data_IF_762884797369
#
_entry.id   IF_762884797369
#
_cell.length_a   1.000
_cell.length_b   1.000
_cell.length_c   1.000
_cell.angle_alpha   90.00
_cell.angle_beta   90.00
_cell.angle_gamma   90.00
#
_symmetry.space_group_name_H-M   'P 1'
#
loop_
_entity.id
_entity.type
_entity.pdbx_description
1 polymer ?
#
# COMPACT_ATOMS: atom_id res chain seq x y z
N UNK A 1 -0.02 -2.65 -21.82
CA UNK A 1 1.48 -2.50 -21.76
C UNK A 1 2.01 -3.97 -21.56
N UNK A 2 2.86 -4.54 -21.92
CA UNK A 2 3.37 -5.89 -22.11
C UNK A 2 4.81 -5.86 -20.72
N UNK A 3 4.95 -6.80 -20.18
CA UNK A 3 6.03 -6.99 -18.71
C UNK A 3 6.97 -6.35 -19.18
N UNK A 4 7.81 -6.31 -20.46
CA UNK A 4 8.78 -5.92 -21.09
C UNK A 4 8.93 -4.42 -20.99
N UNK A 5 7.94 -3.95 -21.52
CA UNK A 5 7.46 -2.25 -22.23
C UNK A 5 7.20 -1.71 -20.27
N UNK A 6 6.80 -2.76 -19.21
CA UNK A 6 6.76 -2.10 -17.77
C UNK A 6 8.08 -2.44 -17.05
N UNK A 7 8.85 -2.91 -16.97
CA UNK A 7 9.90 -2.93 -16.99
C UNK A 7 11.18 -2.06 -17.20
N UNK A 8 11.36 -1.32 -18.44
CA UNK A 8 11.62 -0.78 -19.01
C UNK A 8 11.19 0.98 -18.80
N UNK A 9 10.09 0.91 -18.48
CA UNK A 9 8.91 1.91 -18.28
C UNK A 9 9.85 2.74 -16.36
N UNK A 10 9.73 1.30 -15.78
CA UNK A 10 10.35 1.48 -14.42
C UNK A 10 11.92 1.98 -14.18
N UNK A 11 12.50 1.62 -15.22
CA UNK A 11 13.98 2.12 -15.63
C UNK A 11 13.74 3.95 -15.89
N UNK A 12 13.45 3.71 -16.61
CA UNK A 12 13.06 5.70 -16.95
C UNK A 12 12.59 6.63 -15.65
N UNK A 13 11.49 6.04 -15.45
CA UNK A 13 10.87 6.17 -14.64
C UNK A 13 11.82 6.73 -13.42
N UNK A 14 12.49 5.67 -12.99
CA UNK A 14 13.53 5.60 -11.85
C UNK A 14 15.00 7.29 -11.87
N UNK A 15 15.17 6.56 -13.33
CA UNK A 15 16.30 8.20 -13.72
C UNK A 15 15.65 9.47 -13.52
N UNK A 16 14.10 9.58 -13.84
CA UNK A 16 13.68 11.01 -13.70
C UNK A 16 13.67 11.42 -12.56
N UNK A 17 13.40 10.23 -11.51
CA UNK A 17 13.14 10.35 -10.14
C UNK A 17 14.16 11.34 -9.24
N UNK A 18 15.05 11.17 -9.69
CA UNK A 18 16.57 11.17 -8.87
C UNK A 18 16.62 12.60 -8.38
N UNK A 19 15.69 13.91 -8.82
CA UNK A 19 15.77 15.56 -8.42
C UNK A 19 14.27 15.79 -7.88
N UNK A 20 13.28 14.74 -8.02
CA UNK A 20 12.12 14.97 -7.47
C UNK A 20 11.51 14.48 -6.13
N UNK A 21 10.80 16.06 -5.80
CA UNK A 21 10.36 15.57 -4.07
C UNK A 21 9.45 14.29 -3.82
N UNK A 22 9.07 13.94 -3.12
CA UNK A 22 8.32 12.99 -2.97
C UNK A 22 6.67 13.25 -3.14
N UNK A 23 5.95 14.72 -3.16
CA UNK A 23 5.01 15.03 -3.47
C UNK A 23 5.24 15.31 -4.78
N UNK A 24 6.13 15.30 -5.97
CA UNK A 24 6.42 15.49 -7.02
C UNK A 24 6.49 14.01 -7.59
N UNK A 25 6.91 12.99 -6.92
CA UNK A 25 6.69 11.44 -7.77
C UNK A 25 5.28 11.36 -7.33
N UNK A 26 4.60 11.43 -6.31
CA UNK A 26 3.31 11.09 -6.36
C UNK A 26 2.31 11.69 -7.30
N UNK A 27 2.93 12.81 -7.36
CA UNK A 27 1.55 13.74 -8.95
C UNK A 27 2.43 13.45 -10.63
N UNK A 28 3.48 13.01 -10.34
CA UNK A 28 3.88 12.39 -11.47
C UNK A 28 3.06 10.96 -11.58
N UNK A 29 2.75 10.42 -10.86
CA UNK A 29 2.64 8.79 -10.74
C UNK A 29 1.19 8.81 -10.68
N UNK A 30 0.29 9.49 -10.35
CA UNK A 30 -1.41 9.76 -10.39
C UNK A 30 -1.75 10.30 -11.94
N UNK A 31 -0.70 11.17 -12.27
CA UNK A 31 -0.79 11.70 -13.69
C UNK A 31 -0.60 10.32 -15.23
N UNK A 32 0.58 9.49 -14.41
CA UNK A 32 0.85 8.62 -15.14
C UNK A 32 -0.04 7.30 -15.39
N UNK A 33 -0.76 7.08 -14.57
CA UNK A 33 -1.23 5.60 -13.77
C UNK A 33 -2.81 6.31 -14.32
N UNK A 34 -3.81 5.51 -15.07
CA UNK A 34 -5.36 6.00 -15.74
C UNK A 34 -5.85 5.93 -14.45
N UNK A 35 -6.68 7.31 -13.65
CA UNK A 35 -7.67 7.24 -12.71
C UNK A 35 -8.18 6.10 -12.53
N UNK A 36 -8.56 6.02 -11.32
CA UNK A 36 -8.57 4.64 -10.92
C UNK A 36 -8.39 3.55 -10.66
N UNK A 37 -7.32 3.38 -11.32
CA UNK A 37 -5.87 2.20 -11.07
C UNK A 37 -4.76 2.45 -10.31
N UNK A 38 -4.65 3.37 -9.68
CA UNK A 38 -3.62 3.85 -8.32
C UNK A 38 -4.17 3.17 -7.31
N UNK A 39 -3.14 3.04 -5.85
CA UNK A 39 -3.74 2.69 -4.60
C UNK A 39 -2.83 2.96 -3.97
N UNK A 40 -2.70 3.71 -2.43
CA UNK A 40 -1.77 3.93 -1.71
C UNK A 40 -2.38 2.10 -0.64
N UNK A 41 -0.98 2.06 -0.30
CA UNK A 41 -1.64 0.84 1.50
C UNK A 41 -0.59 1.51 2.12
N UNK A 42 -1.46 1.55 3.34
CA UNK A 42 -1.19 2.28 4.79
C UNK A 42 -1.80 1.60 5.80
N UNK A 43 -1.08 1.43 6.74
CA UNK A 43 -1.26 0.77 8.02
C UNK A 43 -1.74 1.76 8.96
N UNK A 44 -1.69 3.22 8.69
CA UNK A 44 -1.97 4.53 9.31
C UNK A 44 -1.53 4.59 10.73
N UNK A 45 -0.32 3.77 10.79
CA UNK A 45 1.04 4.11 11.49
C UNK A 45 1.50 5.25 11.66
N UNK A 46 1.94 5.58 12.67
CA UNK A 46 2.64 7.19 12.93
C UNK A 46 3.34 7.75 11.88
N UNK A 47 4.21 7.01 11.45
CA UNK A 47 5.02 7.23 10.55
C UNK A 47 4.28 7.29 8.66
N UNK A 48 3.25 6.60 8.77
CA UNK A 48 2.73 6.65 7.61
C UNK A 48 1.73 7.84 7.50
N UNK A 49 1.52 8.84 8.26
CA UNK A 49 0.70 9.99 8.34
C UNK A 49 1.51 10.95 6.99
N UNK A 50 2.86 11.03 6.88
CA UNK A 50 3.28 12.06 6.28
C UNK A 50 2.92 11.46 4.89
N UNK A 51 2.99 10.24 4.73
CA UNK A 51 2.54 9.69 3.14
C UNK A 51 1.37 9.84 2.89
N UNK A 52 0.37 9.73 3.72
CA UNK A 52 -1.34 9.65 3.86
C UNK A 52 -1.54 11.71 3.62
N UNK A 53 -0.91 12.43 3.76
CA UNK A 53 -0.76 13.64 4.24
C UNK A 53 -0.58 13.94 2.33
N UNK A 54 0.65 13.37 2.27
CA UNK A 54 0.87 13.87 0.66
C UNK A 54 0.47 13.34 -0.33
N UNK A 55 0.38 12.21 0.06
CA UNK A 55 -1.20 11.89 -1.61
C UNK A 55 -2.56 12.76 -1.33
N UNK A 56 -2.75 13.10 -0.01
CA UNK A 56 -4.30 13.46 -0.14
C UNK A 56 -3.79 15.31 -0.37
N UNK A 57 -2.82 16.23 -0.28
CA UNK A 57 -2.33 16.88 -1.54
C UNK A 57 -2.19 16.82 -2.77
N UNK A 58 -2.51 15.68 -3.59
CA UNK A 58 -2.16 15.43 -4.66
C UNK A 58 -4.09 14.72 -5.30
N UNK A 59 -4.01 14.31 -4.35
CA UNK A 59 -6.22 13.90 -4.46
C UNK A 59 -6.36 12.95 -3.32
N UNK A 60 -7.42 14.32 -2.79
CA UNK A 60 -8.18 13.26 -1.40
C UNK A 60 -9.21 11.73 -2.06
N UNK A 61 -9.49 11.80 -2.92
CA UNK A 61 -10.20 10.50 -3.57
C UNK A 61 -9.04 9.39 -4.02
N UNK A 62 -7.67 9.67 -3.87
CA UNK A 62 -6.93 8.11 -4.28
C UNK A 62 -7.15 7.15 -3.31
N UNK A 63 -7.59 6.00 -4.12
CA UNK A 63 -8.15 4.61 -2.85
C UNK A 63 -6.78 4.94 -2.29
N UNK A 64 -7.19 4.56 -0.86
CA UNK A 64 -6.37 4.42 0.85
C UNK A 64 -6.95 2.99 0.76
N UNK A 65 -6.18 1.74 0.68
CA UNK A 65 -5.97 0.62 1.25
C UNK A 65 -5.81 0.19 2.47
N UNK A 66 -6.47 -0.16 3.89
CA UNK A 66 -6.16 -0.22 5.37
C UNK A 66 -6.42 -1.79 5.35
N UNK A 67 -5.77 -2.02 5.69
CA UNK A 67 -5.91 -3.62 6.40
C UNK A 67 -6.03 -3.81 7.34
N UNK A 68 -7.14 -4.44 7.78
CA UNK A 68 -7.76 -4.46 8.77
C UNK A 68 -7.78 -6.20 8.83
N UNK A 69 -6.93 -6.36 9.94
CA UNK A 69 -6.56 -7.86 10.21
C UNK A 69 -7.52 -8.44 11.38
N UNK A 70 -8.51 -7.99 11.52
CA UNK A 70 -9.45 -8.30 12.89
C UNK A 70 -8.92 -8.32 14.17
N UNK A 71 -7.84 -8.02 14.51
CA UNK A 71 -6.51 -8.11 15.66
C UNK A 71 -6.20 -6.88 16.07
N UNK A 72 -6.38 -5.92 15.23
CA UNK A 72 -6.08 -4.50 15.53
C UNK A 72 -6.51 -3.95 16.86
N UNK A 73 -5.74 -3.33 17.68
CA UNK A 73 -6.49 -2.36 18.32
C UNK A 73 -7.74 -1.52 18.25
N UNK A 74 -8.95 -1.32 19.28
CA UNK A 74 -9.44 -0.27 18.77
C UNK A 74 -9.19 1.07 18.95
N UNK A 75 -8.14 1.45 19.30
CA UNK A 75 -7.08 2.69 19.60
C UNK A 75 -6.24 2.64 17.92
N UNK A 76 -5.96 2.02 17.16
CA UNK A 76 -5.51 1.73 15.88
C UNK A 76 -6.95 2.28 14.63
N UNK A 77 -8.15 1.57 15.08
CA UNK A 77 -9.33 2.03 13.95
C UNK A 77 -9.67 3.12 14.21
N UNK A 78 -9.89 4.23 15.65
CA UNK A 78 -10.06 4.92 15.67
C UNK A 78 -9.24 6.63 15.18
N UNK A 79 -8.53 6.32 15.60
CA UNK A 79 -7.04 7.00 14.99
C UNK A 79 -6.35 6.78 13.72
N UNK A 80 -7.33 5.97 12.99
CA UNK A 80 -7.14 5.61 11.21
C UNK A 80 -8.64 6.67 10.81
N UNK A 81 -9.75 6.35 11.27
CA UNK A 81 -10.46 7.43 11.53
C UNK A 81 -10.56 8.78 11.86
N UNK A 82 -9.62 9.47 12.53
CA UNK A 82 -9.43 10.43 12.98
C UNK A 82 -8.11 10.74 11.72
N UNK A 83 -7.11 10.56 11.57
CA UNK A 83 -6.46 10.82 10.01
C UNK A 83 -7.09 11.05 8.96
N UNK A 84 -8.34 10.21 8.93
CA UNK A 84 -8.59 10.22 6.95
C UNK A 84 -9.55 11.52 7.64
N UNK A 85 -10.41 11.83 8.59
CA UNK A 85 -10.79 13.06 8.22
C UNK A 85 -10.23 14.34 8.92
N UNK A 86 -9.11 14.30 9.34
CA UNK A 86 -8.33 15.65 9.46
C UNK A 86 -7.53 15.36 7.74
N UNK A 87 -7.46 14.66 7.31
CA UNK A 87 -6.72 14.58 5.83
C UNK A 87 -7.79 15.03 4.67
N UNK A 88 -8.91 15.01 5.27
CA UNK A 88 -9.65 14.73 4.17
C UNK A 88 -10.05 13.46 3.24
N UNK A 89 -9.54 12.60 3.24
CA UNK A 89 -9.46 11.45 2.78
C UNK A 89 -10.75 11.14 2.58
N UNK A 90 -11.27 10.28 1.14
CA UNK A 90 -13.15 10.75 0.98
C UNK A 90 -13.06 9.26 0.33
N UNK A 91 -11.84 8.35 -0.08
CA UNK A 91 -11.82 7.26 -0.58
C UNK A 91 -10.87 5.87 0.21
N UNK A 92 -11.18 5.90 1.80
CA UNK A 92 -10.40 4.85 2.82
C UNK A 92 -11.29 3.49 2.17
N UNK A 93 -10.39 2.30 1.77
CA UNK A 93 -11.14 1.46 1.84
C UNK A 93 -10.39 0.36 2.99
N UNK A 94 -11.52 -0.79 3.87
CA UNK A 94 -11.05 -1.45 4.38
C UNK A 94 -11.12 -2.65 4.13
N UNK A 95 -9.58 -3.18 3.95
CA UNK A 95 -9.49 -4.80 3.24
C UNK A 95 -9.21 -5.72 4.82
N UNK A 96 -9.99 -6.88 4.78
CA UNK A 96 -10.57 -7.73 5.16
C UNK A 96 -10.26 -8.96 4.71
N UNK A 97 -9.88 -10.38 5.55
CA UNK A 97 -10.06 -11.52 5.17
C UNK A 97 -11.57 -11.99 4.36
N UNK A 98 -12.00 -12.02 3.85
CA UNK A 98 -13.49 -13.64 3.58
C UNK A 98 -13.65 -14.34 4.72
N UNK A 99 -15.03 -13.62 4.94
CA UNK A 99 -15.51 -14.51 6.43
C UNK A 99 -15.53 -15.87 6.56
N UNK A 100 -15.80 -16.44 4.95
CA UNK A 100 -15.65 -17.92 4.78
C UNK A 100 -14.10 -18.63 5.04
N UNK A 101 -13.33 -17.90 4.58
CA UNK A 101 -11.53 -18.53 4.76
C UNK A 101 -11.72 -17.81 5.94
N UNK A 102 -11.72 -17.04 6.75
CA UNK A 102 -11.27 -17.05 8.16
C UNK A 102 -12.05 -18.19 8.92
N UNK A 103 -13.32 -18.84 9.29
CA UNK A 103 -14.30 -19.76 9.57
C UNK A 103 -13.78 -21.35 9.43
N UNK A 104 -13.03 -21.06 8.08
CA UNK A 104 -12.85 -22.32 7.82
C UNK A 104 -11.02 -23.01 8.28
N UNK A 105 -10.57 -21.33 8.19
CA UNK A 105 -9.02 -21.67 8.27
C UNK A 105 -8.31 -21.05 9.95
N UNK A 106 -9.21 -20.41 10.38
CA UNK A 106 -9.01 -19.49 12.08
C UNK A 106 -9.68 -19.40 12.78
N UNK A 107 -10.46 -20.87 12.67
CA UNK A 107 -12.11 -20.86 13.26
C UNK A 107 -12.31 -20.26 14.61
N UNK A 108 -11.23 -20.20 15.69
CA UNK A 108 -10.51 -19.99 17.26
C UNK A 108 -10.20 -18.70 17.26
N UNK A 109 -9.76 -18.00 16.04
CA UNK A 109 -8.93 -16.54 15.97
C UNK A 109 -7.70 -17.07 16.36
N UNK A 110 -6.76 -18.23 16.70
CA UNK A 110 -5.72 -18.39 17.73
C UNK A 110 -4.42 -18.74 16.31
N UNK A 111 -4.81 -18.61 15.02
CA UNK A 111 -3.57 -18.95 14.18
C UNK A 111 -2.57 -17.98 14.43
N UNK A 112 -2.42 -16.90 14.62
CA UNK A 112 -1.46 -15.99 15.25
C UNK A 112 -0.31 -16.17 15.96
N UNK A 113 -0.92 -17.58 16.87
CA UNK A 113 -0.03 -17.90 18.41
C UNK A 113 0.68 -19.46 17.62
N UNK A 114 -0.04 -19.90 16.97
CA UNK A 114 0.05 -21.26 16.52
C UNK A 114 1.23 -21.07 15.02
N UNK A 115 0.76 -20.49 14.15
CA UNK A 115 1.53 -20.15 12.76
C UNK A 115 1.19 -18.74 12.37
N UNK A 116 2.17 -17.59 12.95
CA UNK A 116 2.28 -16.34 12.43
C UNK A 116 2.25 -16.33 10.97
N UNK A 117 3.21 -17.25 10.41
CA UNK A 117 3.37 -16.82 8.45
C UNK A 117 1.76 -17.31 8.30
N UNK A 118 0.80 -18.13 8.84
CA UNK A 118 -0.17 -18.49 7.83
C UNK A 118 -1.16 -17.63 8.30
N UNK A 119 -0.98 -16.78 9.62
CA UNK A 119 -2.44 -15.97 10.12
C UNK A 119 -1.63 -14.34 9.19
N UNK A 120 -0.57 -14.12 9.05
CA UNK A 120 -0.47 -13.45 7.99
C UNK A 120 -0.31 -13.24 6.48
N UNK A 121 -0.69 -14.38 6.23
CA UNK A 121 -0.75 -14.87 4.67
C UNK A 121 -2.61 -14.31 4.59
N UNK A 122 -3.21 -15.34 5.43
CA UNK A 122 -4.79 -15.09 5.76
C UNK A 122 -5.13 -13.70 5.76
N UNK A 123 -4.50 -13.05 7.03
CA UNK A 123 -5.13 -11.72 7.19
C UNK A 123 -4.74 -10.79 6.54
N UNK A 124 -3.25 -10.52 6.27
CA UNK A 124 -2.81 -9.23 5.27
C UNK A 124 -2.69 -9.41 4.31
N UNK A 125 -1.96 -10.82 3.28
CA UNK A 125 -1.63 -10.77 2.22
C UNK A 125 -2.27 -11.34 0.98
N UNK A 126 -3.55 -12.41 1.60
CA UNK A 126 -4.16 -12.54 0.67
C UNK A 126 -5.18 -11.67 0.81
N UNK A 127 -5.89 -10.84 1.52
CA UNK A 127 -6.94 -10.06 0.91
C UNK A 127 -6.28 -8.55 -0.29
N UNK A 128 -4.96 -8.31 0.85
CA UNK A 128 -4.23 -7.12 -0.27
C UNK A 128 -3.80 -7.58 -2.08
N UNK A 129 -3.84 -9.05 -1.88
CA UNK A 129 -3.61 -9.38 -3.36
C UNK A 129 -4.42 -9.24 -4.31
N UNK A 130 -6.34 -9.82 -3.14
CA UNK A 130 -7.11 -9.52 -4.03
C UNK A 130 -7.57 -8.18 -4.25
N UNK A 131 -7.47 -7.31 -3.12
CA UNK A 131 -7.69 -5.67 -3.08
C UNK A 131 -6.92 -5.49 -4.76
N UNK A 132 -5.60 -5.40 -4.40
CA UNK A 132 -5.01 -4.66 -5.63
C UNK A 132 -4.73 -5.66 -7.06
N UNK A 133 -6.17 -6.51 -7.34
CA UNK A 133 -5.75 -7.03 -8.70
C UNK A 133 -6.79 -6.04 -9.68
N UNK A 134 -7.56 -4.88 -9.35
CA UNK A 134 -7.94 -4.14 -9.78
C UNK A 134 -7.05 -2.90 -10.54
N UNK A 135 -5.92 -2.75 -9.93
CA UNK A 135 -4.66 -1.72 -9.65
C UNK A 135 -3.84 -1.86 -10.52
N UNK A 136 -3.22 -0.88 -11.50
CA UNK A 136 -1.99 -0.75 -12.00
C UNK A 136 -0.94 -0.54 -11.04
N UNK A 137 -0.95 0.36 -10.57
CA UNK A 137 0.18 0.23 -9.50
C UNK A 137 -0.20 0.63 -8.23
N UNK A 138 1.11 1.00 -7.33
CA UNK A 138 0.08 0.90 -6.19
C UNK A 138 1.30 1.69 -4.97
N UNK A 139 1.29 2.55 -4.19
CA UNK A 139 2.14 3.49 -3.70
C UNK A 139 2.06 2.98 -2.06
N UNK A 140 3.44 2.41 -1.26
CA UNK A 140 4.14 2.22 -0.42
C UNK A 140 4.96 3.24 0.53
N UNK A 141 4.55 3.01 1.61
CA UNK A 141 5.66 3.80 2.88
C UNK A 141 6.54 3.47 3.07
N UNK A 142 7.40 2.72 2.54
CA UNK A 142 8.98 2.18 2.59
C UNK A 142 10.05 2.75 2.62
N UNK A 143 10.91 2.88 3.81
CA UNK A 143 11.91 4.01 3.80
C UNK A 143 13.21 2.88 3.75
N UNK A 144 14.42 3.74 2.88
CA UNK A 144 15.79 2.73 3.01
C UNK A 144 16.62 2.50 4.12
N UNK A 145 15.98 3.60 5.21
CA UNK A 145 16.83 3.33 6.99
C UNK A 145 15.92 2.17 7.79
N UNK A 146 14.98 1.97 7.03
CA UNK A 146 13.98 1.01 7.39
C UNK A 146 14.48 -0.49 8.17
N UNK A 147 16.05 -0.93 7.45
CA UNK A 147 16.44 -1.91 7.38
C UNK A 147 17.47 -2.75 6.28
N UNK A 148 18.24 -3.58 6.90
CA UNK A 148 19.44 -3.72 5.64
C UNK A 148 18.30 -4.12 4.50
N UNK A 149 17.53 -4.68 4.50
CA UNK A 149 16.51 -5.52 3.24
C UNK A 149 16.07 -4.25 2.05
N UNK A 150 16.42 -3.03 2.62
CA UNK A 150 15.35 -2.13 2.20
C UNK A 150 16.85 -0.93 2.07
N UNK A 151 18.01 -1.00 1.91
CA UNK A 151 19.10 0.19 1.47
C UNK A 151 18.69 -0.05 -0.05
N UNK A 152 18.32 -1.09 -0.72
CA UNK A 152 18.46 -0.90 -1.88
C UNK A 152 17.21 -0.27 -2.73
N UNK A 153 16.28 0.06 -2.25
CA UNK A 153 14.54 0.01 -2.62
C UNK A 153 15.09 1.25 -3.25
N UNK A 154 14.16 0.95 -4.77
CA UNK A 154 13.95 2.10 -5.72
C UNK A 154 12.82 2.98 -5.21
N UNK A 155 12.36 3.98 -6.06
CA UNK A 155 11.39 5.21 -6.00
C UNK A 155 10.28 3.97 -6.98
N UNK A 156 10.68 3.16 -7.76
CA UNK A 156 9.76 2.43 -8.68
C UNK A 156 10.39 0.91 -8.79
N UNK A 157 9.87 -0.16 -8.57
CA UNK A 157 9.72 -1.14 -8.45
C UNK A 157 8.64 -2.19 -8.86
N UNK A 158 9.04 -3.34 -10.01
CA UNK A 158 8.24 -4.05 -10.42
C UNK A 158 8.09 -4.96 -9.16
N UNK A 159 6.49 -5.07 -8.97
CA UNK A 159 6.03 -5.95 -7.82
C UNK A 159 6.12 -7.50 -8.29
N UNK A 160 7.23 -8.50 -7.94
CA UNK A 160 7.17 -9.45 -9.26
C UNK A 160 5.75 -10.39 -8.34
N UNK A 161 5.29 -10.41 -7.35
CA UNK A 161 4.21 -11.34 -6.99
C UNK A 161 2.86 -10.81 -7.79
N UNK A 162 2.90 -9.14 -8.18
CA UNK A 162 1.83 -9.23 -8.61
C UNK A 162 1.62 -8.31 -10.34
N UNK A 163 2.54 -8.36 -10.65
CA UNK A 163 3.20 -7.84 -12.40
C UNK A 163 2.52 -6.43 -12.10
N UNK A 164 2.43 -5.63 -10.92
CA UNK A 164 2.63 -4.30 -10.79
C UNK A 164 3.62 -2.80 -10.97
N UNK A 165 3.13 -2.04 -10.75
CA UNK A 165 3.96 -1.08 -10.26
C UNK A 165 3.98 -0.68 -9.22
N UNK A 166 5.25 -0.98 -7.91
CA UNK A 166 5.34 -0.28 -6.99
C UNK A 166 6.04 0.66 -6.98
N UNK A 167 5.28 1.81 -6.21
CA UNK A 167 5.92 3.14 -6.13
C UNK A 167 6.25 3.21 -4.29
N UNK A 168 7.95 3.71 -4.19
CA UNK A 168 8.21 4.31 -2.92
C UNK A 168 8.91 5.94 -2.97
N UNK A 169 7.79 6.83 -2.37
CA UNK A 169 7.96 7.87 -2.74
C UNK A 169 8.87 8.84 -1.68
N UNK A 170 8.55 7.76 -0.52
CA UNK A 170 9.74 8.40 1.03
C UNK A 170 11.71 7.35 1.40
N UNK A 171 11.69 7.24 -0.60
CA UNK A 171 13.08 6.50 -0.31
C UNK A 171 14.44 7.06 -0.81
#
# INVERSE_FOLDING_TARGET
MQPEERRKWVVDLNKQSHRLSSLAIIAMTHRLIKPGRLALVSSFGAEAVVLLHLVAQVDADLPVLFIDTDLLFTETLRYQQQVSALLGLTNVQIIRAKADQHTRIDPLGQLHQSDPDACCYLRKTAPLNHALRRFDGWISGRKRFQGSSRATVAWFEMDPGRDKIKINPLV
#
